data_IF_272224809092
#
_entry.id   IF_272224809092
#
_cell.length_a   1.000
_cell.length_b   1.000
_cell.length_c   1.000
_cell.angle_alpha   90.00
_cell.angle_beta   90.00
_cell.angle_gamma   90.00
#
_symmetry.space_group_name_H-M   'P 1'
#
loop_
_entity.id
_entity.type
_entity.pdbx_description
1 polymer ?
#
# COMPACT_ATOMS: atom_id res chain seq x y z
N UNK A 1 -22.03 -5.71 -4.69
CA UNK A 1 -22.49 -6.58 -3.61
C UNK A 1 -23.56 -7.69 -4.91
N UNK A 2 -24.54 -6.68 -5.12
CA UNK A 2 -25.71 -8.23 -5.90
C UNK A 2 -25.41 -8.22 -7.42
N UNK A 3 -24.53 -7.51 -7.90
CA UNK A 3 -23.36 -8.17 -9.23
C UNK A 3 -22.53 -8.84 -9.44
N UNK A 4 -22.13 -8.90 -8.16
CA UNK A 4 -20.94 -10.08 -7.85
C UNK A 4 -21.45 -11.47 -7.59
N UNK A 5 -22.63 -11.28 -6.42
CA UNK A 5 -23.43 -12.61 -6.63
C UNK A 5 -24.08 -13.13 -7.41
N UNK A 6 -24.84 -12.15 -8.31
CA UNK A 6 -25.32 -12.99 -9.40
C UNK A 6 -24.61 -13.38 -10.33
N UNK A 7 -22.98 -12.86 -11.02
CA UNK A 7 -22.11 -13.00 -11.48
C UNK A 7 -21.45 -14.21 -11.07
N UNK A 8 -21.32 -14.73 -9.71
CA UNK A 8 -20.97 -15.94 -9.14
C UNK A 8 -22.42 -17.19 -9.48
N UNK A 9 -23.15 -17.30 -9.07
CA UNK A 9 -24.28 -17.46 -9.13
C UNK A 9 -24.50 -18.17 -10.61
N UNK A 10 -24.11 -17.30 -11.59
CA UNK A 10 -24.30 -17.67 -12.99
C UNK A 10 -22.91 -18.55 -13.51
N UNK A 11 -21.89 -19.39 -12.80
CA UNK A 11 -20.87 -19.63 -13.31
C UNK A 11 -21.16 -21.27 -13.73
N UNK A 12 -22.39 -22.06 -13.67
CA UNK A 12 -22.64 -23.43 -13.98
C UNK A 12 -22.42 -23.70 -15.90
N UNK A 13 -22.66 -22.53 -15.79
CA UNK A 13 -22.52 -22.93 -17.60
C UNK A 13 -23.74 -22.89 -18.29
N UNK A 14 -24.77 -22.95 -17.91
CA UNK A 14 -26.29 -23.51 -18.49
C UNK A 14 -26.44 -22.40 -19.56
N UNK A 15 -26.88 -22.67 -20.83
CA UNK A 15 -27.01 -21.55 -21.74
C UNK A 15 -27.89 -20.26 -21.30
N UNK A 16 -29.28 -20.38 -20.69
CA UNK A 16 -29.59 -19.12 -20.15
C UNK A 16 -28.76 -18.14 -19.02
N UNK A 17 -27.64 -18.85 -18.01
CA UNK A 17 -27.14 -17.83 -17.20
C UNK A 17 -25.52 -17.24 -17.95
N UNK A 18 -25.38 -17.62 -19.48
CA UNK A 18 -24.46 -17.34 -20.11
C UNK A 18 -25.26 -16.64 -20.63
N UNK A 19 -26.08 -16.16 -21.17
CA UNK A 19 -26.86 -15.09 -21.67
C UNK A 19 -27.28 -14.08 -20.33
N UNK A 20 -27.24 -14.71 -19.18
CA UNK A 20 -27.73 -13.14 -17.98
C UNK A 20 -25.87 -13.01 -17.71
N UNK A 21 -25.26 -13.41 -18.20
CA UNK A 21 -23.74 -13.21 -18.18
C UNK A 21 -23.37 -12.22 -19.20
N UNK A 22 -23.99 -12.38 -20.04
CA UNK A 22 -23.50 -11.19 -21.35
C UNK A 22 -24.25 -10.08 -21.78
N UNK A 23 -25.47 -10.29 -20.41
CA UNK A 23 -25.90 -8.93 -20.46
C UNK A 23 -25.30 -8.29 -19.18
N UNK A 24 -25.11 -9.01 -18.03
CA UNK A 24 -24.20 -8.41 -17.12
C UNK A 24 -23.58 -7.37 -17.69
N UNK A 25 -22.29 -8.33 -18.76
CA UNK A 25 -20.95 -7.73 -19.19
C UNK A 25 -21.29 -6.45 -19.93
N UNK A 26 -22.51 -6.31 -20.45
CA UNK A 26 -23.22 -5.26 -21.72
C UNK A 26 -23.24 -4.08 -20.72
N UNK A 27 -23.92 -3.89 -19.35
CA UNK A 27 -24.31 -3.15 -18.47
C UNK A 27 -22.93 -2.96 -18.27
N UNK A 28 -21.95 -3.88 -17.74
CA UNK A 28 -20.83 -3.11 -16.70
C UNK A 28 -19.89 -2.25 -17.86
N UNK A 29 -19.46 -2.84 -19.49
CA UNK A 29 -19.13 -1.98 -20.36
C UNK A 29 -19.81 -0.71 -20.13
N UNK A 30 -21.52 -0.39 -20.28
CA UNK A 30 -21.84 0.61 -20.66
C UNK A 30 -21.41 1.85 -18.91
N UNK A 31 -21.48 1.04 -18.10
CA UNK A 31 -21.35 1.82 -16.53
C UNK A 31 -19.76 2.61 -16.89
N UNK A 32 -18.93 1.00 -16.78
CA UNK A 32 -17.71 1.63 -17.08
C UNK A 32 -17.10 2.53 -17.77
N UNK A 33 -17.66 3.01 -19.15
CA UNK A 33 -17.54 3.38 -19.99
C UNK A 33 -17.88 4.87 -19.63
N UNK A 34 -19.43 5.05 -18.94
CA UNK A 34 -19.84 6.12 -18.24
C UNK A 34 -18.67 6.74 -17.31
N UNK A 35 -18.57 6.20 -16.14
CA UNK A 35 -17.80 6.61 -14.71
C UNK A 35 -15.91 6.76 -15.52
N UNK A 36 -15.53 5.93 -15.86
CA UNK A 36 -14.17 6.51 -17.00
C UNK A 36 -14.50 8.25 -17.56
N UNK A 37 -15.61 8.65 -18.19
CA UNK A 37 -15.64 9.77 -19.05
C UNK A 37 -15.92 10.35 -17.82
N UNK A 38 -16.46 10.59 -16.55
CA UNK A 38 -16.68 11.72 -15.40
C UNK A 38 -15.53 11.43 -14.07
N UNK A 39 -14.42 11.06 -14.96
CA UNK A 39 -13.75 11.36 -13.46
C UNK A 39 -13.80 10.23 -12.38
N UNK A 40 -14.83 8.59 -12.05
CA UNK A 40 -14.86 8.07 -11.66
C UNK A 40 -14.45 6.83 -11.93
N UNK A 41 -12.76 6.73 -11.72
CA UNK A 41 -12.01 5.68 -12.29
C UNK A 41 -12.00 4.37 -11.29
N UNK A 42 -12.43 5.10 -9.88
CA UNK A 42 -11.80 4.09 -8.88
C UNK A 42 -13.58 3.33 -8.78
N UNK A 43 -14.86 3.57 -8.92
CA UNK A 43 -15.78 2.85 -8.84
C UNK A 43 -15.89 1.93 -10.47
N UNK A 44 -15.24 2.60 -11.96
CA UNK A 44 -14.94 1.41 -12.40
C UNK A 44 -13.92 0.44 -12.29
N UNK A 45 -13.20 0.70 -11.45
CA UNK A 45 -12.17 -0.51 -11.07
C UNK A 45 -12.99 -1.43 -10.07
N UNK A 46 -13.91 -0.39 -9.01
CA UNK A 46 -14.08 -1.65 -8.26
C UNK A 46 -15.67 -2.29 -8.87
N UNK A 47 -15.99 -2.16 -9.59
CA UNK A 47 -17.05 -2.76 -10.09
C UNK A 47 -16.57 -4.35 -11.17
N UNK A 48 -15.38 -3.34 -12.02
CA UNK A 48 -14.37 -4.88 -12.60
C UNK A 48 -13.86 -5.81 -11.54
N UNK A 49 -13.41 -5.31 -10.26
CA UNK A 49 -13.11 -6.42 -9.35
C UNK A 49 -14.24 -7.29 -8.95
N UNK A 50 -14.61 -6.42 -8.72
CA UNK A 50 -15.90 -7.46 -8.36
C UNK A 50 -16.97 -8.53 -9.22
N UNK A 51 -16.73 -7.77 -10.36
CA UNK A 51 -17.43 -8.92 -11.57
C UNK A 51 -15.67 -9.92 -12.16
N UNK A 52 -14.45 -9.87 -11.36
CA UNK A 52 -13.29 -10.67 -11.66
C UNK A 52 -13.19 -10.43 -12.98
N UNK A 53 -13.25 -9.46 -13.85
CA UNK A 53 -12.92 -8.60 -15.03
C UNK A 53 -12.26 -7.55 -14.99
N UNK A 54 -11.00 -7.77 -14.74
CA UNK A 54 -9.69 -6.40 -14.67
C UNK A 54 -9.17 -6.41 -16.62
N UNK A 55 -9.23 -7.93 -16.78
CA UNK A 55 -9.16 -7.94 -18.11
C UNK A 55 -9.73 -6.92 -18.69
N UNK A 56 -10.64 -6.52 -18.76
CA UNK A 56 -11.61 -5.55 -19.68
C UNK A 56 -10.98 -3.83 -19.46
N UNK A 57 -10.45 -3.80 -18.41
CA UNK A 57 -9.79 -2.64 -18.26
C UNK A 57 -8.65 -1.52 -18.96
N UNK A 58 -8.29 -2.65 -19.92
CA UNK A 58 -7.41 -1.96 -21.12
C UNK A 58 -7.53 -1.95 -22.13
N UNK A 59 -9.41 -2.04 -22.53
CA UNK A 59 -10.36 -1.44 -23.43
C UNK A 59 -10.84 0.27 -23.21
N UNK A 60 -11.01 0.57 -22.07
CA UNK A 60 -11.21 1.92 -21.56
C UNK A 60 -10.25 2.65 -20.80
N UNK A 61 -9.09 2.08 -20.45
CA UNK A 61 -8.19 3.71 -19.64
C UNK A 61 -7.38 4.20 -20.52
N UNK A 62 -7.42 5.80 -20.53
CA UNK A 62 -6.73 5.81 -21.98
C UNK A 62 -5.50 6.44 -21.20
N UNK A 63 -4.61 7.42 -21.80
CA UNK A 63 -2.68 7.51 -21.18
C UNK A 63 -3.22 8.72 -20.06
N UNK A 64 -4.02 9.22 -19.73
CA UNK A 64 -4.37 10.32 -18.71
C UNK A 64 -4.58 9.43 -17.35
N UNK A 65 -5.75 8.74 -17.21
CA UNK A 65 -6.18 7.95 -16.59
C UNK A 65 -5.04 7.17 -15.73
N UNK A 66 -3.94 6.14 -16.72
CA UNK A 66 -3.01 5.17 -15.95
C UNK A 66 -2.91 5.64 -15.26
N UNK A 67 -1.83 6.48 -14.80
CA UNK A 67 -1.34 6.59 -13.45
C UNK A 67 -2.31 6.59 -12.30
N UNK A 68 -3.54 7.36 -12.12
CA UNK A 68 -4.74 7.17 -11.30
C UNK A 68 -5.09 5.91 -10.88
N UNK A 69 -5.49 4.81 -11.84
CA UNK A 69 -5.99 3.52 -12.47
C UNK A 69 -4.71 2.73 -11.47
N UNK A 70 -3.42 3.05 -12.14
CA UNK A 70 -2.49 1.73 -11.97
C UNK A 70 -2.14 2.02 -10.33
N UNK A 71 -2.41 3.19 -9.52
CA UNK A 71 -2.21 3.52 -7.97
C UNK A 71 -3.37 3.02 -7.58
N UNK A 72 -4.33 2.83 -7.70
CA UNK A 72 -5.70 2.73 -6.99
C UNK A 72 -5.69 1.13 -7.37
N UNK A 73 -5.24 0.57 -8.04
CA UNK A 73 -5.18 -0.95 -7.96
C UNK A 73 -3.95 -1.47 -7.36
N UNK A 74 -2.95 -0.91 -7.41
CA UNK A 74 -1.78 -1.37 -6.15
C UNK A 74 -2.21 -0.86 -5.02
N UNK A 75 -3.06 -0.26 -4.40
CA UNK A 75 -3.55 0.08 -3.17
C UNK A 75 -5.01 -1.08 -2.96
N UNK A 76 -5.27 -1.49 -3.86
CA UNK A 76 -6.28 -2.44 -3.84
C UNK A 76 -5.70 -3.74 -3.26
N UNK A 77 -4.63 -4.22 -4.12
CA UNK A 77 -3.81 -5.56 -3.64
C UNK A 77 -3.30 -5.53 -2.96
N UNK A 78 -2.33 -4.32 -2.31
CA UNK A 78 -1.57 -3.89 -0.73
C UNK A 78 -3.08 -3.80 0.41
N UNK A 79 -4.03 -3.47 0.17
CA UNK A 79 -4.83 -3.88 0.94
C UNK A 79 -5.33 -5.43 1.55
N UNK A 80 -5.94 -5.87 0.13
CA UNK A 80 -5.72 -7.61 0.21
C UNK A 80 -4.73 -8.54 1.08
N UNK A 81 -3.40 -7.77 0.28
CA UNK A 81 -2.12 -8.40 0.95
C UNK A 81 -2.20 -8.09 2.45
N UNK A 82 -2.26 -7.45 2.71
CA UNK A 82 -2.54 -6.89 4.44
C UNK A 82 -3.76 -7.61 5.03
N UNK A 83 -4.66 -7.77 5.19
CA UNK A 83 -5.85 -8.57 5.07
C UNK A 83 -5.04 -10.18 5.42
N UNK A 84 -4.68 -10.60 4.27
CA UNK A 84 -3.93 -12.34 4.07
C UNK A 84 -3.33 -12.33 5.12
N UNK A 85 -2.15 -11.46 5.12
CA UNK A 85 -1.32 -11.20 6.59
C UNK A 85 -1.52 -11.20 7.43
N UNK A 86 -2.77 -10.48 8.14
CA UNK A 86 -3.33 -10.56 9.30
C UNK A 86 -4.00 -12.08 9.61
N UNK A 87 -4.73 -12.57 8.78
CA UNK A 87 -5.24 -14.04 8.75
C UNK A 87 -4.57 -15.10 9.06
N UNK A 88 -3.09 -15.20 8.66
CA UNK A 88 -2.16 -15.92 8.67
C UNK A 88 -1.01 -15.91 9.18
N UNK A 89 -1.82 -15.33 11.16
CA UNK A 89 -0.83 -14.47 12.13
C UNK A 89 -0.64 -16.04 13.32
N UNK A 90 -1.26 -17.04 12.79
CA UNK A 90 -1.82 -18.25 13.95
C UNK A 90 -0.44 -18.78 14.03
N UNK A 91 0.63 -19.24 12.76
CA UNK A 91 2.37 -19.63 13.25
C UNK A 91 1.99 -20.74 13.39
N UNK A 92 1.27 -21.25 11.99
CA UNK A 92 1.01 -22.57 11.33
C UNK A 92 2.15 -23.03 10.39
N UNK A 93 2.97 -23.60 10.16
CA UNK A 93 4.47 -24.06 8.99
C UNK A 93 3.01 -23.56 8.10
N UNK A 94 2.26 -24.08 7.49
CA UNK A 94 1.71 -23.48 6.39
C UNK A 94 1.85 -21.67 6.47
N UNK A 95 1.27 -21.52 7.00
CA UNK A 95 0.82 -19.63 7.27
C UNK A 95 1.75 -19.04 7.57
N UNK A 96 3.22 -19.85 7.84
CA UNK A 96 4.37 -19.22 7.81
C UNK A 96 4.60 -18.88 6.26
N UNK A 97 4.63 -20.49 5.97
CA UNK A 97 5.30 -20.23 3.86
C UNK A 97 4.45 -19.41 3.17
N UNK A 98 3.39 -19.19 3.47
CA UNK A 98 2.24 -17.89 2.79
C UNK A 98 2.82 -16.72 3.16
N UNK A 99 2.96 -16.35 4.23
CA UNK A 99 3.84 -15.10 4.85
C UNK A 99 4.83 -15.15 4.26
N UNK A 100 5.84 -15.68 4.11
CA UNK A 100 7.23 -15.45 3.16
C UNK A 100 6.69 -14.92 1.85
N UNK A 101 5.79 -15.98 0.81
CA UNK A 101 5.24 -15.51 -0.14
C UNK A 101 4.87 -13.87 -0.31
N UNK A 102 3.96 -13.56 0.51
CA UNK A 102 3.46 -12.51 1.14
C UNK A 102 4.94 -11.64 1.04
N UNK A 103 5.28 -11.51 1.82
CA UNK A 103 6.51 -10.57 2.34
C UNK A 103 7.90 -10.31 1.00
N UNK A 104 7.87 -11.53 -0.18
CA UNK A 104 8.07 -11.44 -1.39
C UNK A 104 7.93 -10.16 -2.42
N UNK A 105 6.53 -10.50 -2.50
CA UNK A 105 5.56 -9.30 -3.59
C UNK A 105 5.37 -8.10 -2.53
N UNK A 106 5.05 -8.14 -1.34
CA UNK A 106 5.50 -6.80 -0.93
C UNK A 106 6.72 -5.90 -1.00
N UNK A 107 8.36 -6.53 -0.80
CA UNK A 107 8.88 -6.30 -1.38
C UNK A 107 9.18 -5.48 -2.71
N UNK A 108 8.86 -6.32 -4.35
CA UNK A 108 8.55 -6.17 -5.27
C UNK A 108 7.61 -4.59 -5.21
N UNK A 109 6.69 -5.03 -4.76
CA UNK A 109 5.67 -3.23 -4.64
C UNK A 109 6.37 -2.78 -3.88
N UNK A 110 6.73 -2.29 -2.90
CA UNK A 110 7.78 -1.21 -2.24
C UNK A 110 8.62 -0.60 -2.73
N UNK A 111 9.71 -1.67 -3.99
CA UNK A 111 10.50 -0.89 -4.88
C UNK A 111 10.08 -0.24 -5.80
N UNK A 112 8.94 -1.06 -6.30
CA UNK A 112 8.10 -0.17 -7.37
C UNK A 112 7.37 1.13 -7.22
N UNK A 113 6.88 1.25 -5.80
CA UNK A 113 6.05 2.52 -5.63
C UNK A 113 7.68 3.48 -5.15
N UNK A 114 8.49 3.41 -4.59
CA UNK A 114 9.46 3.84 -4.04
C UNK A 114 10.13 4.95 -5.62
N UNK A 115 10.24 3.67 -7.01
CA UNK A 115 10.78 4.01 -8.12
C UNK A 115 9.61 4.96 -8.65
N UNK A 116 8.48 5.25 -8.70
CA UNK A 116 7.24 5.61 -9.14
C UNK A 116 6.86 7.17 -8.17
N UNK A 117 7.60 7.31 -7.45
CA UNK A 117 7.22 8.66 -6.38
C UNK A 117 6.20 8.67 -5.73
N UNK A 118 5.48 7.14 -5.38
CA UNK A 118 4.52 6.71 -4.40
C UNK A 118 5.21 6.26 -3.31
N UNK A 119 6.12 6.46 -2.88
CA UNK A 119 6.35 7.01 -1.30
C UNK A 119 5.75 6.07 -0.09
N UNK A 120 4.40 7.35 -0.28
CA UNK A 120 3.89 7.44 0.79
C UNK A 120 2.76 5.55 0.87
N UNK A 121 2.57 5.19 -0.04
CA UNK A 121 1.78 3.95 -0.56
C UNK A 121 2.91 3.00 -0.28
N UNK A 122 3.80 3.23 0.03
CA UNK A 122 5.01 1.88 0.41
C UNK A 122 4.96 2.14 1.95
N UNK A 123 4.90 3.16 2.25
CA UNK A 123 5.11 3.10 3.90
C UNK A 123 3.43 3.27 4.47
N UNK A 124 2.55 3.16 3.50
CA UNK A 124 1.09 2.86 3.69
C UNK A 124 1.15 1.34 4.27
N UNK A 125 1.68 0.41 2.83
CA UNK A 125 1.41 -1.16 2.76
C UNK A 125 2.18 -1.77 3.96
N UNK A 126 4.01 -1.42 4.21
CA UNK A 126 4.51 -1.96 5.44
C UNK A 126 4.11 -1.12 6.57
N UNK A 127 3.44 -0.70 7.12
CA UNK A 127 2.80 -0.31 8.56
C UNK A 127 1.61 -1.54 8.69
N UNK A 128 0.90 -1.42 7.68
CA UNK A 128 -0.31 -2.53 7.38
C UNK A 128 0.14 -4.07 8.03
N UNK A 129 0.87 -4.21 7.23
CA UNK A 129 1.73 -5.58 7.62
C UNK A 129 2.93 -5.40 8.58
N UNK A 130 2.80 -4.63 9.30
CA UNK A 130 3.50 -4.25 10.94
C UNK A 130 5.05 -4.71 10.12
N UNK A 131 5.21 -4.04 9.10
CA UNK A 131 7.13 -4.51 8.47
C UNK A 131 7.53 -3.57 8.35
N UNK A 132 7.33 -2.38 8.88
CA UNK A 132 8.14 -0.98 8.77
C UNK A 132 9.43 -0.86 8.52
N UNK A 133 10.40 -2.14 9.47
CA UNK A 133 12.07 -2.30 9.51
C UNK A 133 12.17 -2.58 8.14
N UNK A 134 11.66 -2.73 7.29
CA UNK A 134 12.20 -2.87 5.77
C UNK A 134 12.41 -1.69 5.28
N UNK A 135 11.25 -0.73 5.42
CA UNK A 135 11.73 0.43 5.21
C UNK A 135 13.10 1.51 4.44
N UNK A 136 13.85 1.07 5.42
CA UNK A 136 15.11 1.42 5.55
C UNK A 136 15.95 1.27 4.10
N UNK A 137 15.90 0.24 4.15
CA UNK A 137 16.86 -0.57 2.61
C UNK A 137 16.14 0.05 1.65
N UNK A 138 14.73 0.10 1.18
CA UNK A 138 14.25 0.91 -0.13
C UNK A 138 14.54 2.61 0.30
N UNK A 139 14.42 3.52 1.26
CA UNK A 139 14.45 4.94 0.83
C UNK A 139 16.26 5.52 0.71
N UNK A 140 15.93 6.12 -0.01
CA UNK A 140 17.40 7.00 -1.21
C UNK A 140 17.50 8.12 -0.67
N UNK A 141 18.30 8.81 -0.66
CA UNK A 141 18.55 10.31 -0.40
C UNK A 141 17.55 11.24 -0.51
N UNK A 142 16.97 11.06 -1.74
CA UNK A 142 16.06 12.05 -2.95
C UNK A 142 14.68 12.11 -1.73
N UNK A 143 14.65 10.72 -1.37
CA UNK A 143 13.50 10.56 -0.49
C UNK A 143 13.69 10.35 0.82
N UNK A 144 14.38 10.71 1.51
CA UNK A 144 14.05 10.27 3.09
C UNK A 144 13.75 11.59 3.68
N UNK A 145 13.62 12.83 3.45
CA UNK A 145 12.48 13.85 3.77
C UNK A 145 11.38 13.64 3.69
N UNK A 146 10.89 13.03 2.33
CA UNK A 146 9.30 12.75 2.23
C UNK A 146 8.53 11.54 3.09
N UNK A 147 9.55 10.54 3.20
CA UNK A 147 9.25 9.36 4.03
C UNK A 147 8.91 9.68 5.45
N UNK A 148 10.47 10.15 5.91
CA UNK A 148 10.38 10.93 7.47
C UNK A 148 9.21 11.69 7.67
N UNK A 149 8.97 12.95 6.77
CA UNK A 149 7.40 13.87 7.04
C UNK A 149 6.49 13.06 7.37
N UNK A 150 6.20 11.75 6.63
CA UNK A 150 5.02 11.22 6.37
C UNK A 150 4.92 10.63 7.87
N UNK A 151 6.41 9.67 7.80
CA UNK A 151 6.10 8.80 9.09
C UNK A 151 5.59 9.85 9.89
N UNK A 152 6.32 10.90 10.44
CA UNK A 152 6.02 11.82 11.65
C UNK A 152 5.03 12.58 12.11
N UNK A 153 4.03 12.58 10.38
CA UNK A 153 2.42 12.77 10.36
C UNK A 153 1.55 12.06 10.80
N UNK A 154 1.96 10.77 10.52
CA UNK A 154 1.16 9.42 10.66
C UNK A 154 1.28 9.71 12.44
N UNK A 155 2.74 9.58 12.76
CA UNK A 155 2.66 9.54 14.51
C UNK A 155 1.73 9.67 15.35
N UNK A 156 1.09 10.77 15.45
CA UNK A 156 0.11 11.24 16.06
C UNK A 156 -1.11 11.16 16.03
N UNK A 157 -1.35 10.02 15.22
CA UNK A 157 -2.64 9.31 14.83
C UNK A 157 -2.72 7.81 15.03
N UNK A 158 -1.64 7.35 15.55
CA UNK A 158 -1.37 5.88 15.97
C UNK A 158 -1.52 5.76 17.45
N UNK A 159 -2.17 4.90 18.19
CA UNK A 159 -1.66 4.34 19.26
C UNK A 159 -0.10 4.26 19.88
N UNK A 160 0.18 4.05 21.12
CA UNK A 160 1.46 3.45 21.56
C UNK A 160 1.28 1.78 21.64
N UNK A 161 1.87 1.30 21.16
CA UNK A 161 3.48 1.55 21.13
C UNK A 161 3.54 1.82 19.37
N UNK A 162 2.59 1.90 18.35
CA UNK A 162 2.90 1.73 17.00
C UNK A 162 3.51 3.77 16.83
N UNK A 163 2.98 4.31 17.43
CA UNK A 163 3.51 5.72 16.73
C UNK A 163 5.03 5.59 17.49
N UNK A 164 5.68 5.01 17.76
CA UNK A 164 6.85 4.81 18.91
C UNK A 164 8.06 4.12 17.13
N UNK A 165 6.94 3.24 16.95
CA UNK A 165 8.18 2.23 15.59
C UNK A 165 7.50 3.71 14.38
N UNK A 166 6.84 4.18 14.39
CA UNK A 166 6.76 5.25 13.33
C UNK A 166 7.88 6.28 13.20
N UNK A 167 8.25 6.68 14.79
CA UNK A 167 9.29 7.80 14.80
C UNK A 167 10.47 6.99 15.22
N UNK A 168 10.82 5.68 15.42
CA UNK A 168 12.03 5.54 15.49
C UNK A 168 12.89 4.97 14.13
N UNK A 169 11.69 4.10 13.54
CA UNK A 169 11.74 4.61 12.09
C UNK A 169 12.24 5.82 11.09
N UNK A 170 11.90 6.88 11.33
CA UNK A 170 12.06 7.89 10.99
C UNK A 170 13.27 8.44 11.34
N UNK A 171 13.75 8.03 12.66
CA UNK A 171 15.08 8.58 13.43
C UNK A 171 16.02 7.92 12.92
N UNK A 172 16.30 6.75 12.56
CA UNK A 172 16.69 6.06 11.75
C UNK A 172 17.14 5.94 10.21
N UNK A 173 16.41 6.40 9.90
CA UNK A 173 16.56 7.26 8.23
C UNK A 173 17.12 8.42 8.18
N UNK A 174 16.90 9.35 9.13
CA UNK A 174 17.66 10.21 9.85
C UNK A 174 19.02 10.12 9.81
N UNK A 175 19.44 9.40 10.77
CA UNK A 175 20.88 9.14 10.90
C UNK A 175 21.38 8.59 9.32
N UNK A 176 20.43 7.36 8.91
CA UNK A 176 21.44 7.10 7.91
C UNK A 176 21.81 7.65 6.51
N UNK A 177 21.18 9.12 6.55
CA UNK A 177 21.57 10.31 5.48
C UNK A 177 22.47 11.37 6.17
N UNK A 178 22.84 11.01 7.58
CA UNK A 178 23.78 12.28 8.72
C UNK A 178 22.80 13.51 8.46
N UNK A 179 21.70 13.75 8.61
CA UNK A 179 20.53 14.31 9.28
C UNK A 179 20.04 14.60 10.42
N UNK A 180 21.51 14.33 11.70
CA UNK A 180 21.49 14.58 12.60
C UNK A 180 20.74 15.16 13.83
N UNK A 181 20.41 16.52 13.28
CA UNK A 181 19.28 17.42 13.49
C UNK A 181 17.83 16.76 14.30
N UNK A 182 17.55 16.20 12.69
CA UNK A 182 16.34 15.54 12.89
C UNK A 182 16.17 14.45 13.20
N UNK A 183 17.29 13.57 13.49
CA UNK A 183 17.08 12.45 14.37
C UNK A 183 17.29 12.56 15.60
N UNK A 184 17.85 13.96 16.01
CA UNK A 184 17.53 14.04 17.62
C UNK A 184 16.41 15.06 18.01
N UNK A 185 15.93 15.26 16.61
CA UNK A 185 14.17 15.94 17.29
C UNK A 185 13.71 14.44 17.21
N UNK A 186 13.50 13.73 16.76
CA UNK A 186 12.63 12.39 16.76
C UNK A 186 13.13 11.66 18.15
N UNK A 187 14.53 11.70 18.73
CA UNK A 187 15.05 11.03 19.87
C UNK A 187 14.15 11.98 21.21
N UNK A 188 14.22 13.00 20.96
CA UNK A 188 13.39 13.73 21.50
C UNK A 188 11.77 13.51 22.43
N UNK A 189 11.11 13.52 21.19
CA UNK A 189 9.67 13.02 20.64
C UNK A 189 9.92 11.65 21.58
N UNK A 190 10.70 10.88 21.40
CA UNK A 190 10.60 9.73 22.06
C UNK A 190 11.32 9.78 23.36
N UNK A 191 11.16 10.76 24.10
CA UNK A 191 12.22 11.04 25.20
C UNK A 191 12.90 10.03 25.43
N UNK A 192 13.98 9.72 24.59
CA UNK A 192 14.90 8.59 24.66
C UNK A 192 16.85 9.20 24.96
N UNK A 193 17.24 9.81 26.35
CA UNK A 193 17.86 10.43 26.75
C UNK A 193 19.29 9.54 26.37
N UNK A 194 19.06 8.52 26.34
CA UNK A 194 20.59 7.41 25.92
C UNK A 194 20.90 7.56 24.19
N UNK A 195 19.81 7.75 23.67
CA UNK A 195 19.73 8.28 22.46
C UNK A 195 20.14 9.60 21.52
N UNK A 196 19.74 10.55 22.43
CA UNK A 196 19.73 11.65 22.07
C UNK A 196 21.48 12.40 22.38
N UNK A 197 22.37 11.76 23.35
CA UNK A 197 23.85 11.57 24.09
C UNK A 197 24.07 11.52 22.92
N UNK A 198 24.01 9.86 22.25
CA UNK A 198 24.32 9.02 21.25
C UNK A 198 24.58 10.40 20.11
N UNK A 199 23.61 10.81 19.48
CA UNK A 199 23.21 11.56 18.11
C UNK A 199 24.28 12.73 18.70
N UNK A 200 24.14 13.02 19.69
CA UNK A 200 25.01 14.57 20.08
C UNK A 200 26.50 14.33 19.92
N UNK A 201 26.69 13.16 20.56
CA UNK A 201 28.66 12.65 20.66
C UNK A 201 28.69 12.27 18.85
N UNK A 202 27.85 12.00 18.61
CA UNK A 202 28.50 11.74 16.90
C UNK A 202 28.19 12.97 15.88
N UNK A 203 27.31 14.18 16.40
CA UNK A 203 28.04 15.16 15.91
C UNK A 203 29.39 15.59 15.48
N UNK A 204 30.22 16.14 14.88
CA UNK A 204 31.18 17.01 15.23
C UNK A 204 30.70 18.53 15.01
N UNK A 205 31.52 18.92 15.99
CA UNK A 205 31.63 20.28 16.16
C UNK A 205 32.32 21.02 14.84
N UNK A 206 31.57 22.28 14.01
CA UNK A 206 32.11 22.78 13.05
C UNK A 206 32.04 24.17 13.45
#
# INVERSE_FOLDING_TARGET
MEMAEEWRAYSDGTEAHNKRRDQLLTLTREIVVHNMKHNAEVEACDLLIEIERLDLLSEYVEEIDHGRVCLYLLRHLAMEMAEEWRAYSDGTEAHNKRRDQLLTLTREIVVHNMKHNAEVEACDLLIEIERLDLLSEYVEEIDHGRVCLYLLSCSPLMPDPDNEILIKTAMNIYRKFGKNFDALRCAIMLNAVSTMREIVLETKDV
#
